data_IF_944434882316
#
_entry.id   IF_944434882316
#
_cell.length_a   1.000
_cell.length_b   1.000
_cell.length_c   1.000
_cell.angle_alpha   90.00
_cell.angle_beta   90.00
_cell.angle_gamma   90.00
#
_symmetry.space_group_name_H-M   'P 1'
#
loop_
_entity.id
_entity.type
_entity.pdbx_description
1 polymer ?
#
# COMPACT_ATOMS: atom_id res chain seq x y z
N UNK A 1 8.18 38.93 -6.83
CA UNK A 1 7.78 37.17 -7.49
C UNK A 1 8.27 36.76 -5.90
N UNK A 2 7.60 35.89 -5.15
CA UNK A 2 7.58 34.82 -4.06
C UNK A 2 8.95 33.93 -5.03
N UNK A 3 10.27 33.65 -3.94
CA UNK A 3 10.70 32.65 -4.27
C UNK A 3 10.15 31.12 -4.11
N UNK A 4 9.72 30.50 -5.20
CA UNK A 4 9.23 29.00 -4.94
C UNK A 4 9.51 28.09 -3.29
N UNK A 5 8.67 28.13 -3.08
CA UNK A 5 9.16 27.10 -1.79
C UNK A 5 9.70 25.78 -1.89
N UNK A 6 10.94 25.34 -1.80
CA UNK A 6 11.22 23.91 -2.01
C UNK A 6 11.34 22.96 -0.59
N UNK A 7 10.45 21.99 -0.72
CA UNK A 7 10.49 21.09 -0.11
C UNK A 7 10.87 19.93 -0.27
N UNK A 8 11.84 19.56 0.48
CA UNK A 8 12.73 18.49 0.38
C UNK A 8 12.52 17.68 1.80
N UNK A 9 11.24 18.06 2.42
CA UNK A 9 11.43 16.97 3.55
C UNK A 9 10.48 15.38 3.42
N UNK A 10 9.86 15.42 2.38
CA UNK A 10 8.71 13.98 2.65
C UNK A 10 8.30 14.37 0.41
N UNK A 11 8.07 12.92 0.20
CA UNK A 11 7.43 13.13 -1.35
C UNK A 11 5.83 12.89 -0.70
N UNK A 12 5.43 13.23 0.77
CA UNK A 12 3.95 13.07 1.02
C UNK A 12 3.57 14.38 0.56
N UNK A 13 5.17 15.75 0.61
CA UNK A 13 4.27 17.14 0.17
C UNK A 13 4.12 17.49 -0.90
N UNK A 14 3.42 16.15 -2.05
CA UNK A 14 2.81 16.46 -3.26
C UNK A 14 2.16 17.01 -3.11
N UNK A 15 1.14 17.57 -3.72
CA UNK A 15 -0.32 18.07 -4.49
C UNK A 15 -0.61 17.59 -5.60
N UNK A 16 -2.42 17.69 -5.48
CA UNK A 16 -2.60 16.66 -6.97
C UNK A 16 -2.68 18.29 -8.16
N UNK A 17 -1.91 17.80 -9.31
CA UNK A 17 -2.34 18.20 -10.39
C UNK A 17 -3.22 18.98 -11.08
N UNK A 18 -3.42 19.76 -11.89
CA UNK A 18 -4.48 20.44 -12.37
C UNK A 18 -5.62 19.14 -13.20
N UNK A 19 -4.72 18.02 -13.68
CA UNK A 19 -5.40 17.55 -14.17
C UNK A 19 -5.58 16.26 -13.34
N UNK A 20 -4.95 15.81 -11.98
CA UNK A 20 -5.70 15.27 -10.99
C UNK A 20 -6.85 16.09 -10.64
N UNK A 21 -6.74 17.11 -10.13
CA UNK A 21 -8.45 17.72 -9.95
C UNK A 21 -9.17 17.73 -10.47
N UNK A 22 -9.09 18.02 -12.17
CA UNK A 22 -10.11 17.99 -12.36
C UNK A 22 -10.98 16.14 -13.00
N UNK A 23 -9.52 15.31 -12.64
CA UNK A 23 -10.92 14.07 -12.68
C UNK A 23 -11.05 13.93 -11.29
N UNK A 24 -10.52 14.04 -10.47
CA UNK A 24 -11.61 14.03 -9.01
C UNK A 24 -12.75 14.85 -9.71
N UNK A 25 -12.78 15.96 -9.51
CA UNK A 25 -14.36 16.67 -10.34
C UNK A 25 -15.41 15.92 -10.77
N UNK A 26 -14.71 15.32 -11.51
CA UNK A 26 -15.49 14.99 -13.02
C UNK A 26 -15.83 12.84 -12.59
N UNK A 27 -15.12 12.93 -11.36
CA UNK A 27 -15.50 11.50 -10.90
C UNK A 27 -16.78 10.87 -11.10
N UNK A 28 -17.05 9.66 -11.26
CA UNK A 28 -18.45 8.62 -11.34
C UNK A 28 -18.08 8.36 -10.06
N UNK A 29 -19.05 8.67 -9.07
CA UNK A 29 -19.00 8.31 -7.62
C UNK A 29 -20.50 7.50 -7.32
N UNK A 30 -20.23 6.33 -6.19
CA UNK A 30 -21.43 5.50 -5.65
C UNK A 30 -21.33 4.93 -3.83
N UNK A 31 -21.59 4.32 -3.48
CA UNK A 31 -21.32 3.89 -2.22
C UNK A 31 -20.33 2.64 -2.39
N UNK A 32 -19.09 2.90 -1.88
CA UNK A 32 -18.42 2.15 -1.71
C UNK A 32 -18.57 0.64 -0.99
N UNK A 33 -19.05 1.24 0.26
CA UNK A 33 -19.32 -0.27 0.72
C UNK A 33 -20.18 -1.47 0.50
N UNK A 34 -21.32 -0.95 -1.03
CA UNK A 34 -22.67 -1.23 -1.38
C UNK A 34 -22.04 -2.28 -2.99
N UNK A 35 -20.49 -1.81 -2.73
CA UNK A 35 -19.36 -1.66 -4.31
C UNK A 35 -20.35 -1.17 -5.36
N UNK A 36 -20.98 -0.30 -5.17
CA UNK A 36 -21.74 0.89 -6.30
C UNK A 36 -20.41 2.10 -6.87
N UNK A 37 -19.44 2.46 -5.82
CA UNK A 37 -18.37 2.91 -6.91
C UNK A 37 -17.64 2.61 -8.03
N UNK A 38 -17.72 3.26 -9.15
CA UNK A 38 -17.88 2.23 -10.48
C UNK A 38 -16.30 3.08 -10.05
N UNK A 39 -15.41 4.09 -9.74
CA UNK A 39 -14.19 4.80 -9.88
C UNK A 39 -13.19 3.60 -8.97
N UNK A 40 -13.37 3.56 -7.80
CA UNK A 40 -12.90 2.40 -6.93
C UNK A 40 -12.70 1.52 -7.52
N UNK A 41 -14.13 0.77 -7.70
CA UNK A 41 -14.20 -0.47 -8.44
C UNK A 41 -12.93 -0.42 -9.72
N UNK A 42 -12.80 0.16 -10.75
CA UNK A 42 -11.99 0.31 -11.69
C UNK A 42 -10.38 0.62 -11.30
N UNK A 43 -10.33 1.68 -9.57
CA UNK A 43 -8.88 1.62 -9.59
C UNK A 43 -8.43 0.33 -8.99
N UNK A 44 -9.38 -0.23 -7.86
CA UNK A 44 -9.10 -1.44 -7.45
C UNK A 44 -8.53 -2.59 -8.64
N UNK A 45 -9.58 -2.61 -9.87
CA UNK A 45 -9.47 -3.98 -10.48
C UNK A 45 -7.67 -3.81 -11.15
N UNK A 46 -7.38 -2.01 -11.65
CA UNK A 46 -6.15 -1.78 -12.01
C UNK A 46 -4.68 -2.01 -11.43
N UNK A 47 -5.27 -1.71 -9.62
CA UNK A 47 -3.97 -2.09 -9.01
C UNK A 47 -3.95 -3.82 -8.85
N UNK A 48 -5.19 -4.84 -8.61
CA UNK A 48 -4.43 -5.77 -8.57
C UNK A 48 -4.16 -6.55 -10.23
N UNK A 49 -4.10 -6.33 -11.63
CA UNK A 49 -3.24 -6.36 -12.40
C UNK A 49 -1.89 -5.77 -12.40
N UNK A 50 -1.86 -4.80 -11.66
CA UNK A 50 -0.62 -3.85 -11.94
C UNK A 50 0.76 -5.03 -11.15
N UNK A 51 -0.30 -4.85 -10.06
CA UNK A 51 0.90 -6.22 -8.68
C UNK A 51 0.81 -6.98 -8.86
N UNK A 52 0.17 -7.86 -9.88
CA UNK A 52 0.44 -9.43 -10.78
C UNK A 52 -0.82 -10.04 -9.71
N UNK A 53 -1.55 -9.46 -8.99
CA UNK A 53 -2.64 -10.47 -7.76
C UNK A 53 -4.12 -10.53 -8.18
N UNK A 54 -5.27 -11.05 -7.67
CA UNK A 54 -6.01 -11.76 -8.18
C UNK A 54 -7.17 -10.49 -7.40
N UNK A 55 -7.01 -9.95 -6.51
CA UNK A 55 -8.04 -8.75 -6.19
C UNK A 55 -6.78 -7.33 -5.30
N UNK A 56 -7.56 -6.57 -5.45
CA UNK A 56 -6.85 -5.72 -4.26
C UNK A 56 -7.96 -4.50 -4.06
N UNK A 57 -7.58 -3.89 -2.80
CA UNK A 57 -8.88 -3.05 -1.91
C UNK A 57 -7.99 -1.62 -1.82
N UNK A 58 -9.24 -0.24 -1.92
CA UNK A 58 -8.51 0.50 -1.81
C UNK A 58 -8.91 1.16 -0.52
N UNK A 59 -7.84 1.93 0.17
CA UNK A 59 -7.78 1.89 1.49
C UNK A 59 -7.06 3.78 1.42
N UNK A 60 -7.91 4.28 2.75
CA UNK A 60 -7.42 5.74 2.96
C UNK A 60 -5.97 5.96 3.25
N UNK A 61 -5.08 4.86 3.68
CA UNK A 61 -3.85 5.37 4.16
C UNK A 61 -3.04 3.90 4.06
N UNK A 62 -1.22 4.38 3.83
CA UNK A 62 -0.44 2.77 3.53
C UNK A 62 -0.71 2.46 4.98
N UNK A 63 -0.59 2.89 6.30
CA UNK A 63 -0.87 2.51 7.59
C UNK A 63 -1.85 1.63 7.99
N UNK A 64 -2.96 1.59 7.22
CA UNK A 64 -3.91 1.02 7.49
C UNK A 64 -3.70 0.14 6.41
N UNK A 65 -3.22 -0.49 4.96
CA UNK A 65 -2.65 -1.11 4.13
C UNK A 65 -2.23 -1.97 5.69
N UNK A 66 -0.97 -1.88 6.23
CA UNK A 66 0.23 -2.37 7.00
C UNK A 66 -1.20 -3.48 7.99
N UNK A 67 -1.52 -2.58 8.88
CA UNK A 67 -2.57 -2.60 9.86
C UNK A 67 -3.31 -3.66 9.68
N UNK A 68 -3.83 -3.76 8.59
CA UNK A 68 -5.22 -4.94 7.66
C UNK A 68 -4.59 -5.79 6.92
N UNK A 69 -2.63 -5.91 6.71
CA UNK A 69 -2.70 -7.27 6.54
C UNK A 69 -1.85 -7.69 7.65
N UNK A 70 -1.57 -6.97 8.73
CA UNK A 70 -1.21 -8.06 9.97
C UNK A 70 -2.29 -8.21 10.71
N UNK A 71 -2.91 -8.19 10.46
CA UNK A 71 -4.51 -8.31 11.32
C UNK A 71 -5.11 -9.04 10.50
N UNK A 72 -5.47 -9.45 9.15
CA UNK A 72 -5.36 -10.80 8.33
C UNK A 72 -4.50 -11.70 8.14
N UNK A 73 -3.13 -12.12 8.56
CA UNK A 73 -2.52 -12.53 8.32
C UNK A 73 -1.83 -13.30 9.54
N UNK A 74 -2.31 -12.43 10.81
CA UNK A 74 -1.65 -13.15 12.33
C UNK A 74 -3.19 -12.91 12.77
N UNK A 75 -3.14 -14.32 13.96
CA UNK A 75 -3.95 -13.86 14.87
C UNK A 75 -3.11 -13.18 16.69
N UNK A 76 -3.85 -12.55 16.82
CA UNK A 76 -3.24 -11.88 18.27
C UNK A 76 -2.24 -12.71 19.25
N UNK A 77 -1.19 -12.39 19.61
CA UNK A 77 -0.23 -12.98 20.28
C UNK A 77 0.93 -13.90 19.53
N UNK A 78 0.67 -14.00 18.11
CA UNK A 78 1.50 -14.34 17.32
C UNK A 78 2.88 -13.05 16.52
N UNK A 79 3.74 -13.87 15.94
CA UNK A 79 4.91 -13.07 15.45
C UNK A 79 4.83 -12.92 13.72
N UNK A 80 5.68 -11.23 13.65
CA UNK A 80 5.89 -10.66 12.71
C UNK A 80 7.25 -10.75 12.45
N UNK A 81 7.83 -11.24 11.65
CA UNK A 81 9.50 -10.86 11.17
C UNK A 81 9.85 -9.67 10.16
N UNK A 82 10.42 -8.89 10.59
CA UNK A 82 10.42 -7.70 9.67
C UNK A 82 11.57 -7.01 10.29
N UNK A 83 12.27 -6.14 9.38
CA UNK A 83 13.70 -5.57 9.36
C UNK A 83 13.13 -4.57 10.52
N UNK A 84 14.54 -4.32 11.42
CA UNK A 84 14.16 -3.02 12.66
C UNK A 84 13.94 -1.99 12.63
N UNK A 85 14.14 -1.66 11.29
CA UNK A 85 14.29 0.07 10.63
C UNK A 85 12.59 0.15 9.38
N UNK A 86 11.86 -1.53 9.80
CA UNK A 86 10.79 -1.02 9.05
C UNK A 86 9.29 -0.29 9.64
N UNK A 87 8.45 -0.13 8.06
CA UNK A 87 7.41 1.40 8.59
C UNK A 87 6.42 0.65 10.18
N UNK A 88 6.65 -0.17 9.69
CA UNK A 88 5.46 -1.28 11.12
C UNK A 88 5.97 -1.37 12.08
N UNK A 89 7.77 -1.42 12.91
CA UNK A 89 8.25 -0.87 13.89
C UNK A 89 8.21 0.74 14.42
N UNK A 90 8.23 1.39 13.65
CA UNK A 90 8.44 2.90 14.52
C UNK A 90 7.78 4.17 13.69
N UNK A 91 6.58 3.97 13.23
CA UNK A 91 5.75 4.65 12.59
C UNK A 91 4.96 4.75 12.22
N UNK A 92 3.75 3.31 13.00
CA UNK A 92 2.70 3.43 12.58
C UNK A 92 1.86 3.14 14.21
N UNK A 93 2.67 3.87 15.37
CA UNK A 93 2.22 4.11 16.47
C UNK A 93 2.20 3.20 17.57
N UNK A 94 2.65 1.69 16.90
CA UNK A 94 2.57 0.65 17.73
C UNK A 94 1.49 -0.27 17.24
N UNK A 95 0.33 0.39 15.79
CA UNK A 95 -0.53 -0.24 15.51
C UNK A 95 -0.47 -2.09 15.79
N UNK A 96 0.09 -2.45 15.24
CA UNK A 96 0.60 -3.99 15.08
C UNK A 96 0.37 -4.12 16.45
N UNK A 97 0.95 -3.90 17.68
CA UNK A 97 0.34 -4.76 18.89
C UNK A 97 -0.98 -3.77 19.28
N UNK A 98 -1.35 -2.71 18.79
CA UNK A 98 -2.40 -2.23 19.43
C UNK A 98 -3.89 -2.84 18.91
N UNK A 99 -3.45 -2.63 17.48
CA UNK A 99 -4.72 -3.27 16.62
C UNK A 99 -4.98 -4.77 16.11
N UNK A 100 -4.20 -5.34 15.62
CA UNK A 100 -3.60 -6.88 15.36
C UNK A 100 -3.29 -7.95 16.92
N UNK A 101 -2.63 -7.35 17.92
CA UNK A 101 -2.64 -8.20 19.11
C UNK A 101 -1.29 -8.79 18.63
N UNK A 102 -0.04 -8.81 18.02
CA UNK A 102 1.07 -9.14 17.34
C UNK A 102 2.06 -8.40 17.55
N UNK A 103 2.97 -9.24 17.58
CA UNK A 103 4.52 -9.29 18.49
C UNK A 103 5.50 -8.82 17.16
N UNK A 104 6.08 -7.51 17.19
CA UNK A 104 7.06 -7.83 16.34
C UNK A 104 8.18 -8.31 16.46
N UNK A 105 9.36 -9.20 15.33
CA UNK A 105 10.81 -9.38 15.98
C UNK A 105 11.92 -9.15 14.64
N UNK A 106 12.42 -8.17 14.70
CA UNK A 106 12.91 -7.19 14.44
C UNK A 106 13.96 -7.81 14.37
N UNK A 107 14.41 -8.30 12.99
CA UNK A 107 16.04 -8.19 12.09
C UNK A 107 16.58 -7.39 12.17
N UNK A 108 18.33 -7.90 12.38
CA UNK A 108 18.92 -6.40 11.93
C UNK A 108 19.62 -6.64 10.89
N UNK A 109 18.89 -5.46 9.92
CA UNK A 109 19.58 -6.01 8.32
C UNK A 109 20.68 -4.37 8.34
N UNK A 110 20.64 -4.16 6.62
CA UNK A 110 21.83 -3.64 6.10
C UNK A 110 20.42 -2.70 5.57
N UNK A 111 20.69 -1.62 5.08
CA UNK A 111 19.77 -0.28 4.90
C UNK A 111 18.61 -0.61 4.53
N UNK A 112 18.15 -1.25 5.61
CA UNK A 112 16.68 -1.73 5.89
C UNK A 112 16.34 -3.07 4.93
N UNK A 113 17.55 -3.96 4.62
CA UNK A 113 17.16 -4.68 3.64
C UNK A 113 17.67 -6.26 4.81
N UNK A 114 17.35 -7.14 4.68
CA UNK A 114 17.85 -8.71 5.13
C UNK A 114 18.29 -9.66 4.37
N UNK A 115 18.85 -10.45 4.48
CA UNK A 115 18.88 -11.88 3.50
C UNK A 115 18.20 -12.69 4.05
N UNK A 116 18.28 -13.93 3.16
CA UNK A 116 17.21 -15.09 3.30
C UNK A 116 18.16 -16.18 4.25
N UNK A 117 19.45 -15.91 4.43
CA UNK A 117 19.79 -16.39 4.86
C UNK A 117 20.14 -15.88 7.08
N UNK A 118 19.69 -14.77 6.41
CA UNK A 118 19.48 -13.67 7.99
C UNK A 118 18.05 -14.84 8.67
N UNK A 119 17.06 -14.69 7.70
CA UNK A 119 16.18 -14.74 7.85
C UNK A 119 15.77 -16.02 8.15
N UNK A 120 16.12 -17.37 8.07
CA UNK A 120 16.60 -18.72 8.07
C UNK A 120 17.19 -18.82 9.27
N UNK A 121 18.31 -17.78 9.88
CA UNK A 121 18.65 -18.12 11.45
C UNK A 121 17.95 -17.72 12.48
N UNK A 122 16.97 -16.72 11.84
CA UNK A 122 15.98 -16.18 12.93
C UNK A 122 14.56 -16.97 13.15
N UNK A 123 14.10 -18.07 11.96
CA UNK A 123 13.27 -18.72 12.44
C UNK A 123 13.61 -19.60 13.64
N UNK A 124 12.18 -20.01 13.86
CA UNK A 124 12.53 -20.96 15.82
C UNK A 124 11.61 -21.97 15.15
N UNK A 125 12.04 -23.27 16.17
CA UNK A 125 11.18 -24.39 15.93
C UNK A 125 9.91 -23.72 16.79
N UNK A 126 8.46 -24.53 16.85
CA UNK A 126 7.89 -24.40 17.04
C UNK A 126 8.03 -24.64 19.07
N UNK A 127 7.41 -23.71 19.66
CA UNK A 127 7.90 -23.88 21.55
C UNK A 127 6.65 -23.17 21.96
N UNK A 128 6.27 -23.73 23.02
CA UNK A 128 4.90 -23.06 23.91
C UNK A 128 5.53 -22.01 24.37
N UNK A 129 6.50 -21.69 24.66
CA UNK A 129 6.58 -20.31 25.74
C UNK A 129 7.10 -19.19 24.71
N UNK A 130 7.50 -19.53 23.36
CA UNK A 130 7.62 -18.48 22.55
C UNK A 130 6.32 -18.06 21.59
N UNK A 131 6.13 -16.60 21.21
CA UNK A 131 5.24 -16.47 20.15
C UNK A 131 5.55 -17.14 18.92
N UNK A 132 4.19 -17.61 18.21
CA UNK A 132 4.53 -18.40 17.07
C UNK A 132 4.80 -17.41 15.60
N UNK A 133 5.51 -17.48 15.25
CA UNK A 133 5.73 -16.67 13.88
C UNK A 133 4.54 -17.21 13.23
N UNK A 134 4.36 -16.43 12.36
CA UNK A 134 3.69 -16.09 11.33
C UNK A 134 3.61 -15.62 10.04
N UNK A 135 3.84 -14.34 10.04
CA UNK A 135 4.36 -13.78 8.80
C UNK A 135 5.99 -13.29 8.69
N UNK A 136 6.12 -12.94 7.35
CA UNK A 136 7.66 -11.82 7.59
C UNK A 136 6.75 -10.78 6.30
N UNK A 137 7.29 -9.32 6.84
CA UNK A 137 7.31 -8.68 6.15
C UNK A 137 8.93 -7.93 5.21
N UNK A 138 8.62 -7.30 4.52
CA UNK A 138 9.83 -6.80 3.89
C UNK A 138 9.07 -5.16 3.51
N UNK A 139 9.77 -4.20 3.48
CA UNK A 139 9.74 -2.82 2.65
C UNK A 139 10.54 -2.59 1.56
N UNK A 140 9.89 -2.25 0.44
CA UNK A 140 10.53 -1.78 -0.66
C UNK A 140 9.72 -0.74 -1.29
N UNK A 141 10.06 0.23 -1.71
CA UNK A 141 11.97 0.49 -0.94
C UNK A 141 11.83 0.84 0.34
N UNK A 142 13.19 0.04 0.69
CA UNK A 142 13.66 0.80 2.31
C UNK A 142 13.32 2.23 1.99
N UNK A 143 12.75 2.70 3.47
CA UNK A 143 12.91 3.99 3.92
C UNK A 143 14.05 4.69 4.96
N UNK A 144 14.08 4.00 5.83
CA UNK A 144 15.21 4.43 6.67
C UNK A 144 16.45 3.49 5.92
N UNK A 145 16.55 2.86 4.98
CA UNK A 145 17.95 2.33 4.22
C UNK A 145 18.23 3.76 3.39
N UNK A 146 17.25 4.72 3.42
CA UNK A 146 17.39 6.33 1.88
C UNK A 146 17.11 5.93 0.69
N UNK A 147 15.85 4.75 1.11
CA UNK A 147 15.34 4.60 -0.66
C UNK A 147 16.24 2.92 -1.17
N UNK A 148 16.34 2.58 -0.51
CA UNK A 148 17.33 1.38 -1.24
C UNK A 148 16.20 0.52 -1.19
N UNK A 149 16.39 0.15 -2.63
CA UNK A 149 15.79 -1.04 -3.52
C UNK A 149 16.42 -1.95 -3.27
N UNK A 150 15.68 -3.20 -2.49
CA UNK A 150 15.86 -4.97 -2.12
C UNK A 150 16.45 -5.31 -3.47
N UNK A 151 17.48 -6.08 -3.79
CA UNK A 151 17.37 -7.19 -4.94
C UNK A 151 16.73 -8.09 -5.36
N UNK A 152 15.89 -8.34 -6.49
CA UNK A 152 14.58 -8.91 -6.84
C UNK A 152 14.72 -10.33 -6.38
N UNK A 153 16.40 -10.58 -6.41
CA UNK A 153 16.85 -12.26 -6.33
C UNK A 153 16.42 -11.99 -4.88
N UNK A 154 16.57 -11.43 -4.03
CA UNK A 154 16.74 -11.54 -2.32
C UNK A 154 15.62 -11.57 -1.81
N UNK A 155 15.17 -10.82 -2.27
CA UNK A 155 12.96 -11.04 -1.85
C UNK A 155 12.49 -12.21 -2.30
N UNK A 156 12.79 -12.32 -3.81
CA UNK A 156 12.45 -14.19 -4.02
C UNK A 156 13.25 -15.36 -2.94
N UNK A 157 14.08 -14.88 -2.56
CA UNK A 157 14.77 -15.82 -1.80
C UNK A 157 13.98 -15.65 -0.21
N UNK A 158 13.60 -14.84 -0.32
CA UNK A 158 13.29 -14.57 1.68
C UNK A 158 11.92 -14.87 1.43
N UNK A 159 11.12 -14.60 0.28
CA UNK A 159 9.62 -15.05 0.00
C UNK A 159 10.13 -17.26 0.29
N UNK A 160 10.85 -17.19 -0.25
CA UNK A 160 10.93 -18.92 -0.45
C UNK A 160 11.19 -19.24 0.79
N UNK A 161 12.41 -18.96 1.23
CA UNK A 161 12.57 -19.21 2.89
C UNK A 161 11.33 -19.21 3.81
N UNK A 162 10.41 -18.08 3.73
CA UNK A 162 9.45 -17.51 4.65
C UNK A 162 8.26 -18.86 4.31
N UNK A 163 8.01 -19.21 3.15
CA UNK A 163 6.81 -20.46 2.55
C UNK A 163 7.43 -21.49 3.38
N UNK A 164 8.57 -22.09 3.04
CA UNK A 164 9.04 -23.41 3.60
C UNK A 164 8.99 -23.43 4.56
N UNK A 165 8.65 -22.77 5.30
CA UNK A 165 8.37 -22.23 6.89
C UNK A 165 7.28 -22.43 7.14
N UNK A 166 6.32 -22.45 6.23
CA UNK A 166 4.60 -22.58 6.69
C UNK A 166 4.36 -20.71 7.05
N UNK A 167 5.30 -19.90 6.57
CA UNK A 167 4.78 -18.37 6.95
C UNK A 167 3.86 -17.56 5.77
N UNK A 168 3.05 -16.73 6.36
CA UNK A 168 2.86 -16.23 5.23
C UNK A 168 3.90 -14.55 5.00
N UNK A 169 3.92 -13.95 3.91
CA UNK A 169 4.46 -13.03 3.07
C UNK A 169 3.79 -11.76 3.11
N UNK A 170 4.42 -10.74 3.66
CA UNK A 170 3.34 -9.06 2.91
C UNK A 170 5.22 -8.37 2.33
N UNK A 171 5.10 -7.33 1.55
CA UNK A 171 4.98 -6.44 0.96
C UNK A 171 4.76 -4.98 1.25
N UNK A 172 5.43 -4.00 2.56
CA UNK A 172 5.30 -3.20 2.24
C UNK A 172 5.56 -2.01 0.69
N UNK A 173 4.67 -1.88 0.00
CA UNK A 173 5.38 -1.27 -0.88
C UNK A 173 4.92 -0.06 -1.43
N UNK A 174 5.25 0.80 -0.30
CA UNK A 174 5.17 2.72 -0.12
C UNK A 174 5.34 2.89 -1.61
N UNK A 175 6.49 2.68 -1.28
CA UNK A 175 7.40 3.23 -2.96
C UNK A 175 7.83 2.28 -4.21
N UNK A 176 7.18 1.07 -3.76
CA UNK A 176 7.60 -0.02 -4.63
C UNK A 176 7.42 0.65 -6.36
N UNK A 177 6.30 1.78 -6.42
CA UNK A 177 6.96 2.00 -7.86
C UNK A 177 7.98 3.17 -8.11
N UNK A 178 8.94 3.93 -7.22
CA UNK A 178 10.22 4.16 -7.58
C UNK A 178 11.45 3.27 -7.50
N UNK A 179 11.62 2.00 -6.80
CA UNK A 179 11.77 0.88 -7.34
C UNK A 179 11.72 0.42 -8.89
N UNK A 180 10.67 0.61 -9.18
CA UNK A 180 9.75 -0.38 -11.34
C UNK A 180 10.85 0.80 -11.75
N UNK A 181 10.47 2.24 -11.84
CA UNK A 181 11.50 3.34 -12.27
C UNK A 181 12.79 2.85 -12.51
N UNK A 182 13.51 2.83 -11.14
CA UNK A 182 14.99 2.69 -11.22
C UNK A 182 15.58 1.34 -11.74
N UNK A 183 14.73 0.46 -11.61
CA UNK A 183 15.62 -1.11 -12.02
C UNK A 183 14.84 -1.32 -13.21
N UNK A 184 14.01 -0.79 -13.57
CA UNK A 184 13.20 -1.49 -15.01
C UNK A 184 12.45 -2.52 -14.65
N UNK A 185 12.49 -3.44 -13.47
CA UNK A 185 11.64 -4.25 -12.66
C UNK A 185 9.97 -4.11 -12.84
N UNK A 186 9.53 -5.03 -13.67
CA UNK A 186 7.78 -4.87 -13.03
C UNK A 186 7.11 -4.84 -11.54
N UNK A 187 6.53 -3.92 -11.36
CA UNK A 187 5.89 -4.33 -10.11
C UNK A 187 5.23 -5.82 -9.57
N UNK A 188 4.54 -6.31 -10.60
CA UNK A 188 3.93 -8.20 -10.50
C UNK A 188 5.16 -8.62 -10.07
N UNK A 189 6.77 -8.32 -10.67
CA UNK A 189 7.75 -9.22 -10.80
C UNK A 189 8.42 -9.21 -8.75
N UNK A 190 8.30 -7.49 -8.39
CA UNK A 190 8.86 -7.47 -7.17
C UNK A 190 8.03 -7.81 -6.17
N UNK A 191 6.33 -8.39 -6.46
CA UNK A 191 5.11 -8.58 -5.90
C UNK A 191 5.29 -10.11 -6.25
N UNK A 192 6.00 -11.05 -6.38
CA UNK A 192 6.10 -12.16 -7.08
C UNK A 192 6.79 -12.66 -5.24
N UNK A 193 6.02 -14.14 -5.05
CA UNK A 193 6.34 -14.90 -3.86
C UNK A 193 6.05 -13.89 -2.59
N UNK A 194 5.07 -12.95 -2.67
CA UNK A 194 4.73 -12.16 -1.77
C UNK A 194 2.66 -12.60 -1.42
N UNK A 195 1.91 -13.01 -0.19
CA UNK A 195 0.69 -12.92 -0.31
C UNK A 195 -0.15 -12.21 -0.48
N UNK A 196 0.52 -10.87 0.33
CA UNK A 196 -0.55 -9.49 -0.28
C UNK A 196 1.22 -8.51 -0.21
N UNK A 197 0.51 -7.46 -0.99
CA UNK A 197 1.58 -6.17 -0.73
C UNK A 197 0.49 -5.26 -1.56
N UNK A 198 1.35 -3.91 -0.90
CA UNK A 198 0.53 -2.31 -1.17
C UNK A 198 1.25 -1.75 -1.90
N UNK A 199 1.00 -0.87 -2.20
CA UNK A 199 1.41 0.48 -2.87
C UNK A 199 0.82 2.09 -2.56
N UNK A 200 1.54 3.16 -2.15
CA UNK A 200 0.91 4.30 -2.17
C UNK A 200 0.56 5.00 -2.94
N UNK A 201 -0.08 5.68 -2.82
CA UNK A 201 -1.13 7.19 -4.04
C UNK A 201 -0.85 8.67 -4.16
N UNK A 202 -0.30 8.49 -2.64
CA UNK A 202 -0.32 9.89 -1.64
C UNK A 202 1.33 10.43 -2.16
N UNK A 203 2.48 9.51 -2.50
CA UNK A 203 3.59 10.18 -2.03
C UNK A 203 4.20 10.23 -3.25
N UNK A 204 4.95 9.58 -3.86
CA UNK A 204 5.70 9.95 -4.93
C UNK A 204 4.58 9.85 -6.47
N UNK A 205 3.37 9.39 -6.17
CA UNK A 205 2.86 9.61 -7.47
C UNK A 205 1.52 10.50 -7.24
N UNK A 206 1.37 11.27 -6.21
CA UNK A 206 1.06 12.74 -6.63
C UNK A 206 -0.50 12.74 -6.08
N UNK A 207 -1.30 11.40 -5.62
CA UNK A 207 -2.57 11.69 -5.39
C UNK A 207 -2.90 12.28 -3.98
N UNK A 208 -3.76 12.81 -3.40
CA UNK A 208 -4.15 13.59 -2.31
C UNK A 208 -4.06 12.36 -1.12
N UNK A 209 -4.16 11.53 -1.50
CA UNK A 209 -4.36 10.55 -0.68
C UNK A 209 -4.52 9.17 -1.25
N UNK A 210 -4.84 8.26 -0.34
CA UNK A 210 -5.12 6.86 -0.66
C UNK A 210 -4.12 5.95 -1.06
N UNK A 211 -4.26 4.28 -0.83
CA UNK A 211 -3.56 3.30 -1.54
C UNK A 211 -4.31 1.94 -1.79
N UNK A 212 -3.40 1.02 -2.49
CA UNK A 212 -4.26 0.34 -2.85
C UNK A 212 -3.06 -1.36 -2.31
N UNK A 213 -3.67 -2.12 -1.79
CA UNK A 213 -3.65 -3.64 -0.68
C UNK A 213 -4.28 -4.41 -1.80
N UNK A 214 -3.36 -5.24 -1.88
CA UNK A 214 -3.58 -6.58 -3.07
C UNK A 214 -2.92 -7.96 -2.72
N UNK A 215 -3.67 -8.97 -3.05
CA UNK A 215 -3.64 -10.17 -2.72
C UNK A 215 -4.56 -11.12 -3.24
N UNK A 216 -4.33 -12.50 -2.43
CA UNK A 216 -5.53 -13.25 -3.28
C UNK A 216 -7.34 -12.75 -2.49
N UNK A 217 -8.23 -13.16 -3.49
CA UNK A 217 -9.57 -12.56 -3.43
C UNK A 217 -10.00 -13.04 -2.33
N UNK A 218 -9.31 -14.52 -1.39
CA UNK A 218 -9.56 -14.84 -0.27
C UNK A 218 -9.02 -13.70 1.08
N UNK A 219 -8.00 -13.21 1.14
CA UNK A 219 -6.74 -11.98 1.59
C UNK A 219 -7.86 -10.91 1.28
N UNK A 220 -8.36 -10.46 0.24
CA UNK A 220 -8.95 -9.25 0.18
C UNK A 220 -10.28 -9.23 0.49
N UNK A 221 -11.06 -10.55 0.78
CA UNK A 221 -12.79 -10.28 0.99
C UNK A 221 -12.40 -10.07 2.94
N UNK A 222 -11.14 -10.85 3.24
CA UNK A 222 -10.72 -10.36 4.99
C UNK A 222 -10.23 -9.15 5.32
N UNK A 223 -9.46 -8.53 4.35
CA UNK A 223 -9.21 -7.31 4.67
C UNK A 223 -10.72 -5.92 4.06
N UNK A 224 -11.23 -6.33 3.33
CA UNK A 224 -12.74 -5.77 3.27
C UNK A 224 -13.24 -5.59 4.57
N UNK A 225 -13.34 -6.80 5.80
CA UNK A 225 -13.80 -6.95 6.94
C UNK A 225 -13.37 -6.00 7.75
N UNK A 226 -11.77 -5.85 7.95
CA UNK A 226 -10.97 -5.08 8.93
C UNK A 226 -11.48 -3.71 8.33
N UNK A 227 -11.28 -3.22 6.95
CA UNK A 227 -11.52 -2.18 6.35
C UNK A 227 -12.63 -1.35 7.10
N UNK A 228 -13.90 -2.09 7.44
CA UNK A 228 -14.35 -1.72 8.11
C UNK A 228 -14.94 -1.61 9.56
N UNK A 229 -14.20 -2.79 10.80
CA UNK A 229 -13.79 -2.82 11.55
C UNK A 229 -13.00 -1.60 12.21
N UNK A 230 -12.22 -0.94 11.57
CA UNK A 230 -11.06 0.59 11.58
C UNK A 230 -11.37 1.48 10.76
N UNK A 231 -12.90 1.67 10.39
CA UNK A 231 -13.19 2.62 10.27
C UNK A 231 -12.75 3.48 8.84
N UNK A 232 -12.43 2.30 7.78
CA UNK A 232 -11.71 2.95 6.70
C UNK A 232 -12.37 2.63 5.53
N UNK A 233 -13.53 2.03 5.60
CA UNK A 233 -14.54 1.97 5.28
C UNK A 233 -15.55 3.38 4.82
N UNK A 234 -15.00 3.94 3.07
CA UNK A 234 -15.89 5.08 3.23
C UNK A 234 -16.72 4.98 2.57
N UNK A 235 -17.59 6.32 1.73
CA UNK A 235 -18.47 5.92 0.74
C UNK A 235 -18.87 6.48 0.02
N UNK A 236 -18.11 7.71 -1.16
CA UNK A 236 -18.11 8.16 -2.34
C UNK A 236 -16.41 8.51 -2.43
N UNK A 237 -15.97 7.21 -2.34
CA UNK A 237 -14.62 7.43 -2.12
C UNK A 237 -14.12 7.68 -3.29
N UNK A 238 -14.62 7.71 -4.40
CA UNK A 238 -14.22 7.48 -5.38
C UNK A 238 -13.83 9.02 -6.47
N UNK A 239 -14.44 9.99 -5.68
CA UNK A 239 -13.64 11.16 -5.60
C UNK A 239 -12.49 11.74 -5.58
N UNK A 240 -11.29 10.63 -4.28
CA UNK A 240 -10.30 10.60 -3.87
C UNK A 240 -9.70 9.45 -4.93
N UNK A 241 -10.37 8.44 -5.23
CA UNK A 241 -9.49 7.30 -5.43
C UNK A 241 -9.58 7.92 -7.69
N UNK A 242 -10.11 8.57 -8.05
CA UNK A 242 -9.98 9.25 -9.27
C UNK A 242 -8.84 10.13 -9.31
N UNK A 243 -7.50 10.61 -8.16
CA UNK A 243 -6.38 10.77 -8.76
C UNK A 243 -5.65 10.10 -8.68
N UNK A 244 -5.74 9.26 -8.57
CA UNK A 244 -4.86 7.96 -8.67
C UNK A 244 -4.52 8.27 -10.16
N UNK A 245 -2.67 7.73 -10.65
CA UNK A 245 -2.10 8.01 -11.64
C UNK A 245 -1.90 6.57 -12.22
N UNK A 246 -2.38 5.34 -11.51
CA UNK A 246 -3.01 4.15 -11.77
C UNK A 246 -3.38 4.14 -13.09
N UNK A 247 -3.15 3.48 -14.13
CA UNK A 247 -4.06 3.64 -15.55
C UNK A 247 -4.06 1.71 -16.13
N UNK A 248 -4.88 1.70 -16.60
CA UNK A 248 -5.13 0.24 -17.43
C UNK A 248 -3.64 0.34 -18.10
N UNK A 249 -3.11 -1.06 -18.57
CA UNK A 249 -2.30 -0.93 -19.77
C UNK A 249 -3.16 -0.86 -20.92
N UNK A 250 -3.03 0.74 -21.79
CA UNK A 250 -3.38 0.83 -23.15
C UNK A 250 -3.23 -0.95 -23.94
N UNK A 251 -4.33 -1.65 -23.85
CA UNK A 251 -3.98 -2.20 -25.47
C UNK A 251 -3.06 -2.39 -26.26
N UNK A 252 -2.06 -2.69 -27.02
CA UNK A 252 -1.24 -2.20 -27.72
C UNK A 252 -2.43 -2.01 -29.50
N UNK A 253 -2.18 -0.38 -29.16
CA UNK A 253 -3.08 0.38 -30.66
C UNK A 253 -3.06 -0.40 -31.46
N UNK A 254 -4.31 -1.16 -31.77
CA UNK A 254 -4.93 -2.38 -33.19
C UNK A 254 -3.86 -1.12 -34.44
N UNK A 255 -2.79 -1.59 -35.17
CA UNK A 255 -2.22 -0.88 -36.29
C UNK A 255 -3.80 -0.15 -37.06
N UNK A 256 -3.79 0.94 -37.51
CA UNK A 256 -4.57 1.62 -37.92
C UNK A 256 -6.11 1.07 -38.64
N UNK A 257 -7.31 0.52 -38.72
CA UNK A 257 -8.22 0.42 -39.26
C UNK A 257 -8.39 2.00 -39.85
N UNK A 258 -8.12 2.23 -40.54
CA UNK A 258 -8.72 3.32 -41.55
C UNK A 258 -10.43 3.84 -41.23
N UNK A 259 -10.87 4.44 -40.96
CA UNK A 259 -11.97 5.68 -41.15
C UNK A 259 -13.09 4.46 -41.79
N UNK A 260 -13.92 3.14 -41.64
CA UNK A 260 -14.52 2.69 -42.80
C UNK A 260 -16.15 2.52 -41.13
N UNK A 261 -15.52 2.35 -40.15
CA UNK A 261 -16.22 1.80 -39.07
C UNK A 261 -17.19 2.51 -38.44
N UNK A 262 -17.17 4.38 -39.19
CA UNK A 262 -18.19 4.92 -38.28
C UNK A 262 -19.73 5.12 -39.35
N UNK A 263 -19.26 4.75 -40.45
CA UNK A 263 -20.46 4.82 -41.48
C UNK A 263 -21.77 3.81 -40.99
N UNK A 264 -21.09 2.75 -40.99
CA UNK A 264 -22.34 1.43 -40.49
C UNK A 264 -23.06 1.53 -39.30
N UNK A 265 -23.11 2.50 -38.55
CA UNK A 265 -23.62 2.68 -37.21
C UNK A 265 -24.59 3.42 -37.42
N UNK A 266 -24.15 4.66 -38.39
CA UNK A 266 -25.26 6.14 -38.46
C UNK A 266 -26.21 5.21 -39.55
N UNK A 267 -25.91 4.57 -40.06
CA UNK A 267 -27.21 4.04 -40.82
C UNK A 267 -27.93 2.84 -40.38
N UNK A 268 -27.32 2.35 -38.97
CA UNK A 268 -28.84 1.01 -38.32
C UNK A 268 -29.84 2.27 -37.15
N UNK A 269 -29.63 3.76 -37.03
CA UNK A 269 -30.08 4.32 -36.24
C UNK A 269 -31.26 5.12 -37.08
N UNK A 270 -31.04 4.95 -38.80
CA UNK A 270 -32.22 5.81 -39.35
C UNK A 270 -33.02 5.32 -39.85
N UNK A 271 -32.54 3.30 -39.50
CA UNK A 271 -33.85 2.35 -39.82
C UNK A 271 -34.75 2.15 -38.24
N UNK A 272 -34.41 2.58 -37.75
CA UNK A 272 -35.49 2.10 -36.12
C UNK A 272 -36.38 2.99 -36.11
N UNK A 273 -35.92 4.19 -36.41
CA UNK A 273 -36.76 5.89 -36.25
C UNK A 273 -38.34 5.07 -37.65
N UNK A 274 -37.87 4.30 -38.17
CA UNK A 274 -39.49 4.18 -39.52
C UNK A 274 -40.31 2.98 -38.75
N UNK A 275 -39.98 1.97 -37.62
CA UNK A 275 -40.70 1.08 -37.12
C UNK A 275 -41.86 1.59 -36.19
N UNK A 276 -41.28 3.01 -35.54
CA UNK A 276 -42.08 3.32 -34.05
C UNK A 276 -43.26 4.34 -34.70
N UNK A 277 -44.06 3.97 -36.02
CA UNK A 277 -44.96 4.31 -36.44
C UNK A 277 -45.96 3.73 -36.77
N UNK A 278 -46.02 2.10 -36.75
CA UNK A 278 -46.91 1.23 -36.33
C UNK A 278 -47.09 0.22 -34.83
N UNK A 279 -48.13 1.09 -34.17
CA UNK A 279 -48.62 -0.06 -33.45
C UNK A 279 -49.59 0.78 -32.18
N UNK A 280 -50.25 1.18 -32.46
CA UNK A 280 -51.57 1.69 -31.66
C UNK A 280 -52.19 0.97 -31.22
N UNK A 281 -53.20 1.08 -30.09
CA UNK A 281 -53.90 0.14 -29.47
C UNK A 281 -53.87 -1.06 -28.82
N UNK A 282 -54.42 -0.44 -27.44
CA UNK A 282 -54.35 -1.99 -25.78
C UNK A 282 -54.43 -0.87 -24.99
N UNK A 283 -55.54 -0.26 -24.24
CA UNK A 283 -55.54 0.35 -22.46
C UNK A 283 -55.99 -0.88 -21.43
N UNK A 284 -55.69 -0.34 -20.72
CA UNK A 284 -56.25 -0.60 -19.42
C UNK A 284 -55.46 -2.20 -18.71
N UNK A 285 -54.87 -1.93 -17.42
CA UNK A 285 -55.79 -2.58 -16.16
C UNK A 285 -54.55 -2.94 -15.12
N UNK A 286 -54.28 -2.06 -13.77
CA UNK A 286 -53.50 -2.68 -12.89
C UNK A 286 -53.84 -3.41 -11.66
N UNK A 287 -52.90 -4.36 -11.17
CA UNK A 287 -52.83 -4.61 -9.79
C UNK A 287 -51.76 -5.78 -9.61
N UNK A 288 -51.21 -5.96 -8.81
CA UNK A 288 -50.52 -6.84 -7.86
C UNK A 288 -49.53 -6.61 -7.06
N UNK A 289 -49.70 -5.66 -5.82
CA UNK A 289 -49.06 -5.55 -4.88
C UNK A 289 -49.76 -5.60 -3.47
N UNK A 290 -49.75 -7.34 -3.06
CA UNK A 290 -49.96 -7.68 -2.02
C UNK A 290 -49.34 -9.08 -1.85
N UNK A 291 -48.02 -9.20 -0.76
CA UNK A 291 -47.98 -10.01 0.15
C UNK A 291 -46.36 -9.93 1.11
N UNK A 292 -46.63 -9.41 2.33
CA UNK A 292 -45.38 -9.90 2.70
C UNK A 292 -45.74 -9.26 4.08
N UNK A 293 -46.63 -9.50 5.10
CA UNK A 293 -46.46 -9.06 6.34
C UNK A 293 -46.96 -10.85 7.16
N UNK A 294 -45.67 -11.02 7.93
CA UNK A 294 -45.79 -11.81 8.76
C UNK A 294 -43.74 -12.69 9.19
N UNK A 295 -43.76 -12.09 10.26
CA UNK A 295 -42.47 -12.79 11.11
C UNK A 295 -41.98 -12.04 11.83
N UNK A 296 -42.22 -11.00 12.87
CA UNK A 296 -41.11 -11.25 13.55
C UNK A 296 -41.84 -10.60 15.24
N UNK A 297 -42.40 -11.35 16.14
CA UNK A 297 -42.55 -10.82 16.99
C UNK A 297 -41.61 -10.99 18.01
N UNK A 298 -41.55 -9.78 18.65
CA UNK A 298 -40.71 -9.69 20.24
C UNK A 298 -41.05 -8.36 20.91
N UNK A 299 -41.87 -8.82 22.03
CA UNK A 299 -42.59 -8.12 22.86
C UNK A 299 -41.83 -6.59 23.56
N UNK A 300 -42.31 -5.54 23.61
CA UNK A 300 -42.02 -4.68 24.29
C UNK A 300 -42.41 -5.02 25.41
N UNK A 301 -41.55 -5.35 27.08
CA UNK A 301 -41.91 -4.47 28.14
C UNK A 301 -40.82 -3.93 28.51
N UNK A 302 -41.19 -2.46 28.95
CA UNK A 302 -40.91 -1.69 29.88
C UNK A 302 -40.95 -1.56 31.35
N UNK A 303 -39.53 -0.96 32.29
CA UNK A 303 -40.26 -0.72 33.53
C UNK A 303 -39.23 0.15 33.66
N UNK A 304 -39.53 0.92 34.09
CA UNK A 304 -38.67 2.57 35.10
C UNK A 304 -38.07 1.89 36.30
N UNK A 305 -37.33 2.60 36.97
CA UNK A 305 -37.43 3.29 38.28
C UNK A 305 -36.18 3.95 38.33
N UNK A 306 -36.46 5.35 38.89
CA UNK A 306 -35.07 6.18 39.55
C UNK A 306 -34.53 5.60 40.46
N UNK A 307 -33.09 6.22 40.91
CA UNK A 307 -33.02 6.09 42.16
C UNK A 307 -31.07 7.04 42.19
N UNK A 308 -30.82 8.01 42.83
CA UNK A 308 -29.85 8.92 43.23
C UNK A 308 -28.55 7.94 43.77
N UNK A 309 -27.44 9.14 43.38
CA UNK A 309 -26.28 8.16 44.38
C UNK A 309 -25.16 9.03 43.72
N UNK A 310 -24.87 10.25 44.30
CA UNK A 310 -23.74 10.78 44.26
C UNK A 310 -22.67 10.07 45.25
N UNK A 311 -21.58 10.15 45.08
CA UNK A 311 -20.48 9.50 45.74
C UNK A 311 -18.65 9.78 45.18
N UNK A 312 -17.93 10.80 45.75
CA UNK A 312 -16.93 12.15 45.82
C UNK A 312 -15.34 10.68 45.34
N UNK A 313 -15.14 10.91 44.41
CA UNK A 313 -13.14 10.76 44.13
C UNK A 313 -12.83 11.15 45.20
N UNK A 314 -11.90 10.71 45.71
CA UNK A 314 -10.53 11.16 46.48
C UNK A 314 -9.31 10.54 45.54
N UNK A 315 -8.89 11.96 45.31
CA UNK A 315 -7.15 12.06 44.66
C UNK A 315 -6.57 11.15 45.63
N UNK A 316 -5.69 10.50 45.04
CA UNK A 316 -4.25 9.93 45.43
C UNK A 316 -3.09 10.58 44.81
N UNK A 317 -1.28 10.68 45.90
CA UNK A 317 -0.68 11.79 45.58
C UNK A 317 0.47 10.90 44.43
N UNK A 318 0.85 12.01 44.06
CA UNK A 318 2.51 11.89 42.67
C UNK A 318 3.68 11.37 43.69
N UNK A 319 4.52 10.74 42.83
CA UNK A 319 5.55 10.11 43.58
C UNK A 319 6.75 10.80 43.45
N UNK A 320 7.65 11.25 44.63
CA UNK A 320 8.53 12.46 45.12
C UNK A 320 9.85 11.87 44.42
N UNK A 321 10.88 12.40 43.87
CA UNK A 321 12.05 12.58 43.54
C UNK A 321 13.29 12.48 44.42
N UNK A 322 13.74 10.93 44.71
CA UNK A 322 15.59 10.92 45.58
C UNK A 322 16.09 10.27 44.51
N UNK A 323 17.27 10.89 44.84
CA UNK A 323 18.83 10.93 43.72
C UNK A 323 19.51 9.74 44.61
N UNK A 324 20.31 8.76 44.01
CA UNK A 324 21.75 8.27 44.39
C UNK A 324 22.88 8.28 42.98
N UNK A 325 23.58 9.01 43.00
CA UNK A 325 24.30 9.00 42.52
C UNK A 325 25.61 8.25 42.40
N UNK A 326 26.49 7.59 41.54
CA UNK A 326 28.07 6.94 41.16
C UNK A 326 27.99 5.64 41.28
N UNK A 327 28.92 5.31 40.36
CA UNK A 327 28.92 3.79 40.11
C UNK A 327 30.26 3.77 38.67
N UNK A 328 31.78 4.45 38.37
CA UNK A 328 32.05 4.68 37.75
C UNK A 328 32.86 2.98 37.10
N UNK A 329 32.54 3.16 36.24
CA UNK A 329 33.46 1.40 35.41
C UNK A 329 33.90 1.74 33.95
N UNK A 330 35.39 2.18 33.83
CA UNK A 330 36.18 2.75 32.76
C UNK A 330 36.74 1.44 32.38
N UNK A 331 36.48 0.52 31.35
CA UNK A 331 37.47 -0.33 31.16
C UNK A 331 37.53 -0.25 29.58
N UNK A 332 38.96 0.43 29.54
CA UNK A 332 39.35 0.36 28.18
C UNK A 332 40.36 -0.80 27.74
N UNK A 333 40.02 -1.82 26.49
CA UNK A 333 40.62 -2.56 25.81
C UNK A 333 41.02 -1.51 24.47
N UNK A 334 42.48 -1.32 24.45
CA UNK A 334 42.92 -0.86 23.33
C UNK A 334 43.65 -2.50 22.34
N UNK A 335 43.18 -2.24 21.16
CA UNK A 335 43.89 -2.57 20.10
C UNK A 335 44.60 -4.08 19.91
N UNK A 336 44.34 -4.67 18.63
CA UNK A 336 45.33 -5.01 17.89
C UNK A 336 44.59 -5.17 16.48
N UNK A 337 45.35 -3.98 15.57
CA UNK A 337 45.36 -4.41 13.66
C UNK A 337 46.03 -5.64 13.42
N UNK A 338 45.81 -5.71 12.25
CA UNK A 338 46.24 -7.49 11.44
C UNK A 338 45.62 -6.96 10.41
N UNK A 339 46.10 -6.25 9.20
CA UNK A 339 45.69 -5.97 7.71
C UNK A 339 46.17 -7.59 6.81
N UNK A 340 45.27 -7.83 5.88
CA UNK A 340 45.75 -9.06 5.03
C UNK A 340 45.39 -8.39 3.36
N UNK A 341 45.55 -8.14 2.48
CA UNK A 341 45.65 -7.71 1.42
C UNK A 341 44.76 -8.69 0.44
N UNK A 342 44.20 -8.13 -0.79
CA UNK A 342 44.11 -8.70 -1.88
C UNK A 342 43.55 -9.97 -2.11
N UNK A 343 42.41 -9.58 -3.26
CA UNK A 343 41.80 -10.37 -4.02
C UNK A 343 40.43 -10.01 -4.94
N UNK A 344 40.68 -9.31 -5.74
CA UNK A 344 40.35 -9.05 -7.01
C UNK A 344 39.26 -10.17 -7.65
N UNK A 345 37.63 -10.04 -7.11
CA UNK A 345 36.96 -10.90 -7.98
C UNK A 345 36.27 -10.39 -9.37
N UNK A 346 36.44 -10.85 -10.39
CA UNK A 346 35.87 -10.68 -11.58
C UNK A 346 34.96 -10.61 -11.68
N UNK A 347 33.97 -9.12 -12.53
CA UNK A 347 32.48 -9.47 -12.51
C UNK A 347 32.11 -9.98 -13.68
N UNK A 348 31.06 -11.09 -13.01
CA UNK A 348 30.19 -11.71 -14.22
C UNK A 348 29.17 -10.83 -14.99
N UNK A 349 29.35 -10.57 -15.73
CA UNK A 349 28.02 -10.04 -16.38
C UNK A 349 27.27 -10.64 -16.99
N UNK A 350 26.11 -10.71 -16.58
CA UNK A 350 24.67 -11.61 -17.35
C UNK A 350 24.23 -10.76 -18.56
N UNK A 351 23.92 -11.67 -19.25
CA UNK A 351 23.74 -11.46 -20.79
C UNK A 351 21.88 -11.05 -20.83
N UNK A 352 22.19 -10.26 -22.08
CA UNK A 352 21.35 -9.00 -22.28
C UNK A 352 19.81 -10.53 -23.51
N UNK A 353 19.20 -10.96 -22.63
CA UNK A 353 17.85 -11.34 -22.72
C UNK A 353 16.94 -11.20 -21.78
N UNK A 354 16.58 -10.36 -21.53
CA UNK A 354 15.61 -9.37 -20.37
C UNK A 354 14.66 -8.64 -20.90
N UNK A 355 12.78 -9.03 -21.16
CA UNK A 355 11.91 -8.17 -21.91
C UNK A 355 12.47 -6.54 -21.46
N UNK A 356 12.97 -5.72 -22.63
CA UNK A 356 12.89 -4.13 -21.70
C UNK A 356 11.73 -4.01 -21.78
N UNK A 357 10.98 -3.48 -20.72
CA UNK A 357 9.78 -2.81 -20.90
C UNK A 357 10.54 -1.50 -21.19
N UNK A 358 10.06 -0.51 -21.89
CA UNK A 358 10.03 0.78 -21.92
C UNK A 358 9.79 1.67 -20.51
N UNK A 359 10.18 2.11 -20.19
CA UNK A 359 9.59 3.11 -18.96
C UNK A 359 8.69 3.49 -19.65
N UNK A 360 8.60 4.33 -20.85
CA UNK A 360 7.26 4.64 -21.15
C UNK A 360 6.28 4.39 -20.92
N UNK A 361 6.07 2.69 -21.03
CA UNK A 361 5.13 1.75 -21.00
C UNK A 361 4.53 1.41 -19.38
N UNK A 362 5.11 2.45 -18.54
CA UNK A 362 4.29 2.06 -17.15
C UNK A 362 3.34 2.96 -17.13
N UNK A 363 2.45 2.31 -16.19
CA UNK A 363 1.01 2.82 -16.39
C UNK A 363 0.88 4.04 -15.72
N UNK A 364 2.13 4.68 -15.00
CA UNK A 364 2.14 6.14 -13.93
C UNK A 364 3.41 7.09 -14.64
N UNK A 365 3.84 6.31 -15.88
CA UNK A 365 5.40 6.79 -16.36
C UNK A 365 5.77 8.20 -16.58
N UNK A 366 4.43 8.88 -17.13
CA UNK A 366 4.77 10.23 -17.37
C UNK A 366 4.86 11.37 -16.19
N UNK A 367 4.01 11.02 -15.13
CA UNK A 367 4.24 11.16 -13.78
C UNK A 367 5.77 11.11 -12.94
N UNK A 368 6.10 9.80 -12.95
CA UNK A 368 7.18 9.94 -12.03
C UNK A 368 8.68 10.13 -12.82
N UNK A 369 8.29 9.95 -14.58
CA UNK A 369 9.57 10.21 -15.24
C UNK A 369 9.18 12.44 -15.12
N UNK A 370 8.05 12.64 -15.07
CA UNK A 370 8.00 14.19 -15.08
C UNK A 370 8.71 14.63 -13.44
N UNK A 371 8.42 13.89 -12.71
CA UNK A 371 8.78 13.99 -11.47
C UNK A 371 10.66 14.19 -11.57
N UNK A 372 11.13 12.94 -12.14
CA UNK A 372 12.25 12.53 -11.97
C UNK A 372 13.19 13.61 -13.18
N UNK A 373 12.72 13.62 -14.44
CA UNK A 373 13.01 15.12 -15.17
C UNK A 373 12.83 16.13 -14.50
N UNK A 374 12.21 16.70 -13.92
CA UNK A 374 12.04 18.09 -12.44
C UNK A 374 12.82 18.10 -11.62
N UNK A 375 13.72 16.97 -11.57
CA UNK A 375 14.59 16.90 -10.13
C UNK A 375 15.91 16.92 -11.43
N UNK A 376 16.12 16.43 -12.07
CA UNK A 376 17.11 16.69 -13.23
C UNK A 376 17.38 18.01 -13.51
N UNK A 377 16.29 18.59 -14.07
CA UNK A 377 17.00 19.70 -14.67
C UNK A 377 17.11 21.01 -13.70
N UNK A 378 16.36 20.92 -12.55
CA UNK A 378 16.94 21.12 -11.21
C UNK A 378 18.19 20.84 -10.18
N UNK A 379 18.81 19.75 -10.96
CA UNK A 379 19.98 19.23 -10.44
C UNK A 379 21.15 19.91 -11.54
N UNK A 380 20.66 20.72 -13.22
CA UNK A 380 21.28 21.76 -13.30
C UNK A 380 21.76 22.82 -12.86
N UNK A 381 21.29 23.18 -12.12
CA UNK A 381 22.23 24.73 -11.27
C UNK A 381 23.06 24.33 -10.53
N UNK A 382 24.47 24.16 -10.84
CA UNK A 382 25.31 23.94 -9.67
C UNK A 382 25.49 24.82 -8.40
N UNK A 383 25.39 24.33 -7.54
CA UNK A 383 25.97 25.07 -5.93
C UNK A 383 27.34 23.66 -6.02
N UNK A 384 28.50 24.23 -5.41
CA UNK A 384 29.53 23.46 -5.56
C UNK A 384 29.20 22.52 -4.54
N UNK A 385 29.38 20.95 -3.57
CA UNK A 385 29.45 20.71 -3.20
C UNK A 385 30.55 20.55 -1.99
N UNK A 386 31.58 21.36 -2.23
CA UNK A 386 32.59 22.06 -1.36
C UNK A 386 31.83 22.91 -0.12
N UNK A 387 30.93 23.32 -0.32
CA UNK A 387 30.70 24.90 0.79
C UNK A 387 29.76 24.45 1.56
N UNK A 388 29.57 22.88 1.96
CA UNK A 388 28.64 22.11 3.17
C UNK A 388 29.69 22.19 4.58
N UNK A 389 29.55 23.05 5.32
CA UNK A 389 30.19 23.65 7.19
C UNK A 389 29.97 21.81 7.33
N UNK A 390 29.67 20.65 7.22
CA UNK A 390 29.36 19.58 8.03
C UNK A 390 29.74 18.17 7.32
N UNK A 391 30.96 18.79 5.82
CA UNK A 391 32.06 17.19 5.80
C UNK A 391 33.27 16.81 6.19
N UNK A 392 33.30 15.96 7.23
CA UNK A 392 34.78 15.11 7.56
C UNK A 392 34.16 14.03 7.11
#
# INVERSE_FOLDING_TARGET
MSTPLIDLFSDTKTKPSTAMRAAMAAAEVGDERAGEDPTVTALEARGAALLGKEAALYLPSGTMCNEIALAVHCRPGEAVLCEAGAHIVGFEAGGAAALAGVMLEPISGTRGMYSAAQLQAHLRADNLQAPLQRLVAVEQTSNLGGGAIWPLSELRAVAQVAHAAGLATHMDGARLPNAVVASGVPAADFAQGFDSVWIDLSKGLGAPGGALLAGSKAFVREARRWQLRIGGAMRQSGIIAAASPVRARSQPRAPGRGSRACAAVRARHRADRRLEHRCGHGANQPSLFRDQRARLGCAKTGRRHAGAGRASVPDGPAPGARGHASGRGRRRHRARAGGDRGGAARLIHPSPTGVRQRVDDLPWAEHALANARALRARAGTRQRVDDLPWAE
#
